data_IF_660035138325
#
_entry.id   IF_660035138325
#
_cell.length_a   1.000
_cell.length_b   1.000
_cell.length_c   1.000
_cell.angle_alpha   90.00
_cell.angle_beta   90.00
_cell.angle_gamma   90.00
#
_symmetry.space_group_name_H-M   'P 1'
#
loop_
_entity.id
_entity.type
_entity.pdbx_description
1 polymer ?
#
# COMPACT_ATOMS: atom_id res chain seq x y z
N UNK A 1 3.02 -17.38 -12.75
CA UNK A 1 2.90 -16.60 -11.22
C UNK A 1 1.78 -15.99 -11.00
N UNK A 2 0.99 -15.89 -9.86
CA UNK A 2 0.07 -14.97 -9.54
C UNK A 2 0.99 -13.58 -9.31
N UNK A 3 0.16 -12.82 -10.38
CA UNK A 3 0.19 -11.13 -10.30
C UNK A 3 -0.62 -10.83 -8.66
N UNK A 4 0.11 -10.05 -7.78
CA UNK A 4 0.17 -8.93 -6.88
C UNK A 4 0.48 -7.86 -6.78
N UNK A 5 0.65 -7.25 -7.71
CA UNK A 5 1.11 -5.90 -7.61
C UNK A 5 1.86 -5.36 -8.77
N UNK A 6 1.13 -4.59 -9.81
CA UNK A 6 1.84 -3.77 -10.92
C UNK A 6 1.94 -2.27 -10.69
N UNK A 7 2.84 -1.64 -11.24
CA UNK A 7 3.13 -0.22 -11.45
C UNK A 7 4.10 -0.02 -12.98
N UNK A 8 3.36 1.76 -12.95
CA UNK A 8 4.04 1.76 -14.27
C UNK A 8 5.10 2.59 -14.16
N UNK A 9 5.94 2.99 -14.71
CA UNK A 9 6.90 4.06 -14.91
C UNK A 9 6.62 5.15 -16.36
N UNK A 10 7.20 6.18 -15.77
CA UNK A 10 6.98 7.59 -16.75
C UNK A 10 7.34 7.63 -18.33
N UNK A 11 8.83 6.26 -18.44
CA UNK A 11 9.40 5.67 -19.58
C UNK A 11 8.08 5.06 -20.27
N UNK A 12 7.20 4.28 -19.67
CA UNK A 12 6.25 3.97 -20.20
C UNK A 12 6.22 2.48 -19.82
N UNK A 13 7.50 1.72 -19.19
CA UNK A 13 7.84 0.74 -18.47
C UNK A 13 6.90 0.27 -17.89
N UNK A 14 6.24 -1.50 -17.72
CA UNK A 14 4.94 -1.55 -16.69
C UNK A 14 5.97 -2.79 -15.96
N UNK A 15 5.58 -2.74 -14.66
CA UNK A 15 6.55 -3.99 -13.75
C UNK A 15 5.40 -4.67 -13.40
N UNK A 16 5.77 -6.12 -12.99
CA UNK A 16 4.54 -7.16 -12.02
C UNK A 16 5.58 -7.29 -11.17
N UNK A 17 5.01 -7.44 -9.97
CA UNK A 17 5.16 -8.21 -8.75
C UNK A 17 4.63 -9.70 -8.61
N UNK A 18 4.88 -10.50 -8.48
CA UNK A 18 4.53 -11.41 -8.23
C UNK A 18 4.93 -12.50 -7.24
N UNK A 19 4.08 -13.46 -6.82
CA UNK A 19 3.94 -14.19 -5.36
C UNK A 19 5.10 -15.13 -4.99
N UNK A 20 5.82 -15.59 -6.28
CA UNK A 20 7.22 -16.34 -6.04
C UNK A 20 8.08 -16.38 -7.33
N UNK A 21 7.58 -15.59 -8.34
CA UNK A 21 8.52 -14.78 -9.52
C UNK A 21 9.48 -13.96 -10.06
N UNK A 22 9.32 -13.35 -8.27
CA UNK A 22 10.01 -11.68 -8.23
C UNK A 22 9.14 -10.84 -8.75
N UNK A 23 10.06 -9.59 -9.78
CA UNK A 23 9.31 -8.55 -10.60
C UNK A 23 9.93 -9.43 -12.17
N UNK A 24 8.93 -8.76 -12.78
CA UNK A 24 8.67 -8.77 -14.40
C UNK A 24 8.55 -7.34 -14.87
N UNK A 25 9.46 -6.73 -15.94
CA UNK A 25 9.14 -5.43 -16.93
C UNK A 25 8.58 -6.07 -17.95
N UNK A 26 7.52 -5.58 -18.62
CA UNK A 26 7.69 -5.01 -20.09
C UNK A 26 8.02 -3.84 -20.32
N UNK A 27 8.30 -3.26 -21.55
CA UNK A 27 8.41 -2.22 -22.24
C UNK A 27 7.48 -2.26 -23.56
N UNK A 28 6.76 -3.03 -23.70
CA UNK A 28 6.19 -3.07 -25.04
C UNK A 28 4.29 -2.86 -24.23
N UNK A 29 3.79 -2.24 -23.49
CA UNK A 29 2.58 -2.37 -22.64
C UNK A 29 2.16 -3.52 -22.65
N UNK A 30 2.51 -4.80 -22.08
CA UNK A 30 2.46 -6.09 -21.47
C UNK A 30 2.23 -7.16 -22.58
N UNK A 31 3.04 -6.80 -23.40
CA UNK A 31 2.67 -7.84 -24.33
C UNK A 31 3.86 -8.80 -24.47
N UNK A 32 4.97 -8.33 -24.11
CA UNK A 32 6.43 -9.98 -23.59
C UNK A 32 6.61 -8.73 -22.01
N UNK A 33 7.74 -9.74 -21.44
CA UNK A 33 7.38 -9.70 -20.20
C UNK A 33 8.65 -10.23 -19.40
N UNK A 34 10.05 -9.71 -19.16
CA UNK A 34 11.50 -10.02 -19.05
C UNK A 34 11.65 -10.26 -17.29
N UNK A 35 12.02 -11.07 -16.56
CA UNK A 35 12.50 -10.98 -15.34
C UNK A 35 13.59 -10.06 -14.97
N UNK A 36 13.44 -9.17 -13.86
CA UNK A 36 14.28 -8.22 -13.35
C UNK A 36 14.24 -8.59 -12.16
N UNK A 37 15.38 -9.50 -11.69
CA UNK A 37 15.46 -10.11 -10.58
C UNK A 37 16.68 -10.30 -9.57
N UNK A 38 17.92 -9.87 -10.28
CA UNK A 38 19.06 -9.13 -9.37
C UNK A 38 18.89 -8.53 -8.17
N UNK A 39 19.67 -9.56 -7.42
CA UNK A 39 19.85 -8.45 -6.15
C UNK A 39 18.38 -9.13 -5.22
N UNK A 40 17.31 -9.48 -5.55
CA UNK A 40 16.06 -9.73 -4.71
C UNK A 40 16.73 -11.37 -4.19
N UNK A 41 16.55 -10.86 -2.14
CA UNK A 41 16.90 -12.33 -1.52
C UNK A 41 15.26 -13.03 -1.34
N UNK A 42 14.41 -12.95 -1.95
CA UNK A 42 12.76 -13.18 -1.64
C UNK A 42 12.15 -12.60 -3.40
N UNK A 43 11.19 -13.68 -3.64
CA UNK A 43 10.35 -13.84 -4.98
C UNK A 43 9.34 -13.26 -4.80
N UNK A 44 8.82 -13.27 -3.25
CA UNK A 44 7.31 -13.23 -3.24
C UNK A 44 7.46 -11.31 -3.28
N UNK A 45 6.97 -10.57 -3.97
CA UNK A 45 6.59 -9.74 -4.56
C UNK A 45 5.06 -8.93 -4.15
N UNK A 46 4.65 -7.92 -3.13
CA UNK A 46 3.64 -7.95 -2.61
C UNK A 46 3.41 -6.11 -3.20
N UNK A 47 4.63 -5.49 -3.15
CA UNK A 47 4.18 -4.37 -3.46
C UNK A 47 5.18 -3.40 -4.30
N UNK A 48 4.51 -2.64 -5.30
CA UNK A 48 5.74 -2.14 -6.06
C UNK A 48 5.16 -0.46 -6.10
N UNK A 49 6.28 0.10 -6.17
CA UNK A 49 5.64 1.87 -5.95
C UNK A 49 7.29 2.61 -6.76
N UNK A 50 6.41 3.38 -7.99
CA UNK A 50 7.26 3.98 -8.77
C UNK A 50 7.52 5.47 -8.15
N UNK A 51 8.48 5.79 -7.84
CA UNK A 51 9.07 6.93 -7.25
C UNK A 51 10.18 7.70 -7.99
N UNK A 52 9.83 8.89 -8.99
CA UNK A 52 10.16 9.25 -10.19
C UNK A 52 10.80 8.48 -11.15
N UNK A 53 12.23 8.39 -10.98
CA UNK A 53 12.87 7.24 -11.75
C UNK A 53 13.48 6.16 -11.03
N UNK A 54 13.01 5.74 -9.86
CA UNK A 54 13.21 4.27 -9.04
C UNK A 54 11.98 3.39 -8.77
N UNK A 55 12.11 2.29 -9.00
CA UNK A 55 11.28 1.78 -8.33
C UNK A 55 11.15 0.64 -7.06
N UNK A 56 10.46 1.15 -5.95
CA UNK A 56 10.56 0.07 -5.27
C UNK A 56 9.80 -0.94 -4.93
N UNK A 57 9.88 -2.27 -4.07
CA UNK A 57 9.57 -3.23 -4.30
C UNK A 57 9.56 -3.71 -2.52
N UNK A 58 7.94 -4.37 -1.94
CA UNK A 58 7.73 -4.86 -0.42
C UNK A 58 7.90 -5.89 -0.96
N UNK A 59 8.35 -6.86 -0.30
CA UNK A 59 9.06 -8.35 -0.76
C UNK A 59 8.81 -8.85 1.04
N UNK A 60 8.94 -10.52 0.59
CA UNK A 60 9.10 -11.30 2.07
C UNK A 60 10.16 -11.29 3.40
N UNK A 61 11.20 -10.10 2.92
CA UNK A 61 12.43 -9.59 3.75
C UNK A 61 12.56 -8.02 3.73
N UNK A 62 11.68 -7.51 3.48
CA UNK A 62 11.42 -5.57 3.90
C UNK A 62 11.35 -4.90 2.22
N UNK A 63 12.13 -3.98 2.13
CA UNK A 63 12.17 -2.87 0.60
C UNK A 63 13.30 -3.04 0.21
N UNK A 64 13.10 -3.22 -1.09
CA UNK A 64 14.20 -3.27 -1.92
C UNK A 64 13.92 -1.85 -2.96
N UNK A 65 15.14 -1.44 -3.37
CA UNK A 65 15.18 -0.47 -4.73
C UNK A 65 15.79 -0.72 -5.62
N UNK A 66 15.46 -0.56 -7.20
CA UNK A 66 15.80 -0.90 -7.99
C UNK A 66 16.14 0.55 -8.70
N UNK A 67 17.15 1.44 -9.42
CA UNK A 67 17.65 2.20 -9.95
C UNK A 67 17.68 2.03 -11.03
N UNK A 68 16.99 3.63 -11.93
CA UNK A 68 16.71 3.42 -13.06
C UNK A 68 17.67 2.37 -14.82
N UNK A 69 18.55 2.75 -14.30
CA UNK A 69 19.75 2.29 -15.19
C UNK A 69 20.64 0.79 -15.24
N UNK A 70 19.99 0.85 -13.92
CA UNK A 70 20.95 -1.06 -13.32
C UNK A 70 19.53 -2.11 -12.98
N UNK A 71 19.19 -3.36 -13.68
CA UNK A 71 18.25 -3.95 -13.60
C UNK A 71 18.97 -4.92 -12.42
N UNK A 72 19.56 -4.18 -11.46
CA UNK A 72 20.23 -4.99 -10.10
C UNK A 72 19.45 -3.98 -8.65
N UNK A 73 18.56 -5.16 -8.25
CA UNK A 73 17.87 -4.54 -6.64
C UNK A 73 18.80 -4.24 -5.67
N UNK A 74 18.90 -2.96 -5.09
CA UNK A 74 19.80 -2.93 -3.69
C UNK A 74 18.88 -2.59 -2.59
N UNK A 75 18.71 -3.70 -1.41
CA UNK A 75 18.15 -3.50 -0.10
C UNK A 75 18.30 -2.24 0.57
N UNK A 76 16.73 -1.69 0.76
CA UNK A 76 16.98 -1.01 1.91
C UNK A 76 16.10 -0.89 2.78
N UNK A 77 16.38 -2.02 3.54
CA UNK A 77 15.74 -2.87 4.54
C UNK A 77 16.02 -2.64 6.09
N UNK A 78 17.23 -2.01 6.27
CA UNK A 78 17.65 -1.42 7.72
C UNK A 78 16.50 -0.52 8.57
N UNK A 79 16.08 -1.56 9.42
CA UNK A 79 14.90 -1.84 10.56
C UNK A 79 13.72 -2.15 9.82
N UNK A 80 13.66 -3.09 8.82
CA UNK A 80 12.28 -3.84 8.11
C UNK A 80 12.87 -5.30 7.56
N UNK A 81 14.40 -5.37 8.20
CA UNK A 81 14.70 -6.89 8.18
C UNK A 81 13.85 -8.09 8.19
N UNK A 82 13.43 -9.46 7.17
CA UNK A 82 13.03 -10.20 7.61
C UNK A 82 11.60 -9.78 7.57
N UNK A 83 10.87 -8.44 7.43
CA UNK A 83 9.64 -8.20 7.68
C UNK A 83 9.16 -8.26 6.60
N UNK A 84 7.57 -8.77 6.16
CA UNK A 84 6.83 -8.90 5.31
C UNK A 84 6.33 -7.67 4.81
N UNK A 85 6.62 -6.79 3.39
CA UNK A 85 6.03 -5.64 3.22
C UNK A 85 4.81 -5.68 1.83
N UNK A 86 3.55 -5.11 2.84
CA UNK A 86 2.59 -5.59 1.85
C UNK A 86 2.08 -4.95 0.96
N UNK A 87 2.51 -3.30 1.54
CA UNK A 87 1.55 -2.20 0.64
C UNK A 87 3.15 -1.09 0.62
N UNK A 88 3.36 -0.13 -0.16
CA UNK A 88 4.11 1.22 0.19
C UNK A 88 3.38 2.21 -0.56
N UNK A 89 3.91 3.18 -0.14
CA UNK A 89 2.98 4.47 0.02
C UNK A 89 4.18 5.66 -0.04
N UNK A 90 3.92 6.97 -0.78
CA UNK A 90 5.32 8.06 -0.61
C UNK A 90 4.48 9.27 -0.77
N UNK A 91 4.50 9.88 0.62
CA UNK A 91 4.29 11.41 0.64
C UNK A 91 5.14 12.23 -0.13
N UNK A 92 4.50 13.38 -0.24
CA UNK A 92 5.26 14.56 -1.18
C UNK A 92 6.22 15.19 -0.53
N UNK A 93 6.86 15.34 0.91
CA UNK A 93 7.94 15.53 0.85
C UNK A 93 9.49 14.05 0.66
N UNK A 94 9.05 13.28 -0.14
CA UNK A 94 9.53 12.01 0.09
C UNK A 94 9.72 10.90 0.87
N UNK A 95 9.08 11.31 2.15
CA UNK A 95 8.69 10.61 2.80
C UNK A 95 7.88 8.63 2.76
N UNK A 96 8.83 8.18 2.41
CA UNK A 96 8.38 6.25 2.68
C UNK A 96 7.40 5.92 3.33
N UNK A 97 6.30 5.36 3.32
CA UNK A 97 5.44 4.26 4.33
C UNK A 97 5.32 2.67 3.97
N UNK A 98 6.09 1.54 4.43
CA UNK A 98 5.90 0.91 4.43
C UNK A 98 4.07 -0.11 5.63
N UNK A 99 3.24 -0.58 5.06
CA UNK A 99 2.36 -1.40 5.78
C UNK A 99 3.01 -2.70 5.82
N UNK A 100 2.95 -3.60 6.84
CA UNK A 100 3.89 -4.95 6.67
C UNK A 100 2.43 -6.32 7.22
N UNK A 101 2.68 -6.96 6.90
CA UNK A 101 2.26 -8.49 7.95
C UNK A 101 2.48 -8.70 8.70
N UNK A 102 1.96 -8.15 10.34
CA UNK A 102 2.53 -8.40 11.47
C UNK A 102 3.07 -7.78 12.27
N UNK A 103 3.31 -6.66 11.95
CA UNK A 103 4.69 -5.56 12.37
C UNK A 103 3.54 -4.16 12.10
N UNK A 104 2.81 -3.51 11.57
CA UNK A 104 2.11 -2.90 11.11
C UNK A 104 2.86 -1.61 10.29
N UNK A 105 2.85 -0.56 10.39
CA UNK A 105 3.28 0.76 9.68
C UNK A 105 4.83 1.03 9.80
N UNK A 106 6.00 1.13 8.92
CA UNK A 106 7.22 1.58 9.40
C UNK A 106 7.07 2.71 7.99
N UNK A 107 7.98 3.86 8.39
CA UNK A 107 8.16 5.43 8.25
C UNK A 107 9.53 5.23 7.79
N UNK A 108 10.28 5.75 6.13
CA UNK A 108 11.44 5.91 6.04
C UNK A 108 11.37 7.22 5.39
N UNK A 109 12.42 8.39 6.32
CA UNK A 109 12.23 9.46 6.06
C UNK A 109 13.18 9.78 4.63
N UNK A 110 13.86 10.93 4.03
CA UNK A 110 14.85 10.74 3.17
C UNK A 110 16.39 11.43 3.80
N UNK A 111 15.82 11.75 5.19
CA UNK A 111 17.46 11.65 5.85
C UNK A 111 17.43 10.77 7.14
N UNK A 112 16.24 9.55 6.81
CA UNK A 112 17.18 8.62 8.12
C UNK A 112 17.78 7.62 7.36
N UNK A 113 18.55 6.89 8.48
CA UNK A 113 19.23 5.43 7.96
C UNK A 113 18.51 4.23 7.82
N UNK A 114 16.90 4.69 8.58
CA UNK A 114 16.89 2.95 8.34
C UNK A 114 14.85 3.77 8.92
N UNK A 115 14.30 2.52 8.42
CA UNK A 115 12.67 2.30 8.69
C UNK A 115 12.75 2.67 10.12
N UNK A 116 11.86 3.52 10.57
CA UNK A 116 11.07 3.34 12.12
C UNK A 116 9.89 3.59 12.48
N UNK A 117 9.42 2.12 13.23
CA UNK A 117 8.37 1.73 13.05
C UNK A 117 6.89 2.78 13.96
N UNK A 118 6.27 3.07 13.09
CA UNK A 118 4.68 4.17 13.65
C UNK A 118 3.75 2.96 14.47
N UNK A 119 3.87 3.50 16.14
CA UNK A 119 3.00 2.45 17.22
C UNK A 119 1.87 3.37 17.30
N UNK A 120 1.76 4.38 17.59
CA UNK A 120 0.56 5.33 18.37
C UNK A 120 -0.44 5.71 17.89
N UNK A 121 -1.82 4.90 18.42
CA UNK A 121 -3.21 4.48 17.96
C UNK A 121 -3.35 3.86 16.85
N UNK A 122 -2.65 3.02 16.67
CA UNK A 122 -2.77 1.73 15.58
C UNK A 122 -3.51 0.37 16.39
N UNK A 123 -4.71 0.72 17.03
CA UNK A 123 -4.97 -0.33 17.76
C UNK A 123 -6.46 -1.11 17.42
N UNK A 124 -7.07 -2.07 17.34
CA UNK A 124 -8.61 -2.83 17.08
C UNK A 124 -9.42 -2.78 17.79
N UNK A 125 -10.26 -3.35 17.42
CA UNK A 125 -11.54 -3.12 18.54
C UNK A 125 -10.91 -3.76 19.92
N UNK A 126 -10.49 -4.80 20.26
CA UNK A 126 -9.89 -5.05 21.51
C UNK A 126 -8.46 -4.40 22.58
N UNK A 127 -8.32 -3.03 21.32
CA UNK A 127 -7.11 -1.97 22.12
C UNK A 127 -5.49 -3.03 21.81
N UNK A 128 -5.62 -4.07 20.80
CA UNK A 128 -4.20 -5.02 20.02
C UNK A 128 -3.39 -3.61 19.46
N UNK A 129 -2.00 -3.42 18.94
CA UNK A 129 -1.76 -2.84 18.09
C UNK A 129 -2.19 -3.61 16.54
N UNK A 130 -2.92 -3.06 16.09
CA UNK A 130 -2.47 -3.44 14.53
C UNK A 130 -1.50 -3.57 13.80
N UNK A 131 -1.21 -4.87 13.43
CA UNK A 131 -0.25 -4.94 12.45
C UNK A 131 -0.12 -5.82 10.77
N UNK A 132 -1.43 -5.96 10.66
CA UNK A 132 -1.85 -6.23 10.05
C UNK A 132 -2.03 -5.01 8.82
N UNK A 133 -1.31 -4.75 8.07
CA UNK A 133 -2.14 -3.57 7.08
C UNK A 133 -1.65 -3.90 5.91
N UNK A 134 -2.92 -3.73 4.96
CA UNK A 134 -3.18 -4.28 3.98
C UNK A 134 -3.19 -3.48 2.84
N UNK A 135 -3.59 -1.91 2.76
CA UNK A 135 -3.22 -0.82 1.95
C UNK A 135 -3.07 0.60 2.74
N UNK A 136 -2.33 1.05 2.43
CA UNK A 136 -1.62 2.71 2.62
C UNK A 136 -2.03 3.85 1.20
N UNK A 137 -2.82 4.61 1.78
CA UNK A 137 -2.91 5.79 0.46
C UNK A 137 -2.80 7.11 0.94
N UNK A 138 -2.22 8.14 0.55
CA UNK A 138 -1.92 9.13 0.87
C UNK A 138 -2.35 10.16 0.58
N UNK A 139 -3.59 11.51 0.92
CA UNK A 139 -4.03 12.40 0.10
C UNK A 139 -3.52 13.51 -0.48
N UNK A 140 -3.81 14.41 -0.98
CA UNK A 140 -2.93 16.00 -1.57
C UNK A 140 -2.77 16.48 -0.06
N UNK A 141 -3.96 16.53 0.99
CA UNK A 141 -3.69 17.21 2.07
C UNK A 141 -2.68 16.34 3.18
N UNK A 142 -2.02 15.88 2.18
CA UNK A 142 -0.76 15.04 3.01
C UNK A 142 -1.83 13.92 4.66
N UNK A 143 -2.83 13.59 4.29
CA UNK A 143 -3.65 13.03 5.46
C UNK A 143 -2.91 11.31 4.78
N UNK A 144 -2.36 10.15 5.80
CA UNK A 144 -2.34 8.81 5.09
C UNK A 144 -3.68 8.28 5.72
N UNK A 145 -3.88 7.31 5.10
CA UNK A 145 -5.13 6.22 5.54
C UNK A 145 -4.53 4.74 5.39
N UNK A 146 -4.79 3.91 6.95
CA UNK A 146 -4.21 2.66 6.70
C UNK A 146 -5.57 1.62 6.61
N UNK A 147 -5.70 0.89 5.62
CA UNK A 147 -6.75 -0.25 5.80
C UNK A 147 -6.02 -1.84 5.89
N UNK A 148 -6.64 -2.60 6.82
CA UNK A 148 -6.46 -3.32 8.02
C UNK A 148 -7.51 -4.61 7.73
N UNK A 149 -6.60 -6.09 8.35
CA UNK A 149 -7.09 -6.86 7.89
C UNK A 149 -8.45 -7.18 8.76
N UNK A 150 -8.35 -6.53 9.73
CA UNK A 150 -10.07 -7.05 10.66
C UNK A 150 -9.85 -5.52 11.43
N UNK A 151 -9.13 -4.27 11.97
CA UNK A 151 -9.22 -3.69 12.51
C UNK A 151 -9.91 -2.31 11.64
N UNK A 152 -10.53 -2.64 10.60
CA UNK A 152 -10.98 -1.24 9.50
C UNK A 152 -9.69 0.02 9.66
N UNK A 153 -10.44 0.66 8.82
CA UNK A 153 -9.67 2.21 8.76
C UNK A 153 -8.96 2.95 9.49
N UNK A 154 -7.64 3.33 9.72
CA UNK A 154 -7.20 4.21 10.38
C UNK A 154 -6.44 5.46 9.47
N UNK A 155 -6.59 6.79 10.44
CA UNK A 155 -6.29 8.04 9.61
C UNK A 155 -4.92 8.62 10.61
N UNK A 156 -3.94 9.11 9.71
CA UNK A 156 -2.83 10.31 10.20
C UNK A 156 -2.85 11.23 9.49
N UNK A 157 -3.15 12.43 10.40
CA UNK A 157 -3.05 13.93 9.80
C UNK A 157 -1.90 14.29 10.32
N UNK A 158 -0.37 13.41 11.41
CA UNK A 158 0.89 13.99 11.29
C UNK A 158 1.96 12.69 10.98
N UNK A 159 1.92 13.27 9.30
CA UNK A 159 2.89 11.88 8.99
C UNK A 159 3.33 10.46 9.05
N UNK A 160 2.16 10.24 9.88
CA UNK A 160 2.26 8.49 10.49
C UNK A 160 2.58 8.65 11.98
N UNK A 161 2.65 9.63 12.76
CA UNK A 161 3.08 9.74 13.88
C UNK A 161 2.28 9.29 15.09
N UNK A 162 0.79 9.85 14.82
CA UNK A 162 -0.45 9.35 15.30
C UNK A 162 -1.41 9.05 14.69
N UNK A 163 -1.97 7.60 14.84
CA UNK A 163 -3.40 6.90 14.18
C UNK A 163 -4.91 7.08 14.91
N UNK A 164 -5.21 7.34 14.00
CA UNK A 164 -6.86 7.01 14.80
C UNK A 164 -8.39 6.46 13.92
N UNK A 165 -8.98 5.84 14.39
CA UNK A 165 -9.65 4.66 13.81
C UNK A 165 -10.66 5.70 12.83
N UNK A 166 -10.86 5.16 11.90
CA UNK A 166 -12.18 6.13 11.48
C UNK A 166 -13.23 5.43 10.78
N UNK A 167 -13.68 4.14 10.95
CA UNK A 167 -14.35 3.17 10.44
C UNK A 167 -15.04 2.50 11.35
N UNK A 168 -15.39 3.10 12.81
CA UNK A 168 -16.59 2.90 13.42
C UNK A 168 -17.97 2.17 13.19
N UNK A 169 -18.48 3.50 11.96
CA UNK A 169 -19.62 2.90 11.86
C UNK A 169 -19.86 1.72 10.55
N UNK A 170 -18.62 1.20 9.91
CA UNK A 170 -18.49 1.02 8.68
C UNK A 170 -18.78 -0.88 9.19
N UNK A 171 -19.71 -1.18 8.34
CA UNK A 171 -20.25 -2.82 8.72
C UNK A 171 -19.13 -3.76 8.92
N UNK A 172 -18.14 -3.01 8.07
CA UNK A 172 -16.63 -5.06 7.83
C UNK A 172 -15.39 -4.22 7.94
N UNK A 173 -14.93 -4.60 8.81
CA UNK A 173 -13.69 -3.94 8.91
C UNK A 173 -12.29 -4.76 8.33
N UNK A 174 -12.48 -5.97 7.73
CA UNK A 174 -11.71 -6.05 6.49
C UNK A 174 -11.22 -5.32 5.28
N UNK A 175 -10.12 -4.21 5.39
CA UNK A 175 -10.32 -3.51 4.44
C UNK A 175 -9.34 -3.88 2.91
N UNK A 176 -9.77 -3.73 2.05
CA UNK A 176 -8.81 -4.30 0.62
C UNK A 176 -8.85 -3.77 0.04
N UNK A 177 -9.45 -1.92 0.03
CA UNK A 177 -8.63 -1.42 -1.18
C UNK A 177 -9.44 0.24 -0.61
N UNK A 178 -8.93 1.16 -0.82
CA UNK A 178 -9.21 2.30 -0.34
C UNK A 178 -8.86 3.31 -1.40
N UNK A 179 -9.59 4.31 -1.75
CA UNK A 179 -9.04 5.40 -2.77
C UNK A 179 -9.50 6.74 -2.10
N UNK A 180 -9.11 7.73 -2.47
CA UNK A 180 -9.81 9.06 -2.68
C UNK A 180 -10.26 9.40 -3.62
N UNK A 181 -11.43 10.32 -3.35
CA UNK A 181 -12.12 11.32 -4.26
C UNK A 181 -12.66 12.44 -4.27
N UNK A 182 -13.17 13.00 -5.23
CA UNK A 182 -13.46 14.51 -4.96
C UNK A 182 -14.58 14.97 -3.72
N UNK A 183 -14.93 13.70 -3.35
CA UNK A 183 -16.29 13.70 -2.66
C UNK A 183 -15.77 12.67 -1.15
N UNK A 184 -14.72 12.60 -1.19
CA UNK A 184 -14.64 12.04 0.28
C UNK A 184 -13.36 10.46 0.01
N UNK A 185 -14.09 9.57 0.86
CA UNK A 185 -13.12 8.68 0.74
C UNK A 185 -14.39 7.25 0.67
N UNK A 186 -13.52 6.44 -0.36
CA UNK A 186 -14.03 5.16 -0.57
C UNK A 186 -13.14 4.28 -0.05
N UNK A 187 -13.73 3.38 0.26
CA UNK A 187 -13.30 1.95 1.16
C UNK A 187 -13.81 0.52 0.07
N UNK A 188 -12.83 -0.42 -0.24
CA UNK A 188 -13.62 -1.61 -0.65
C UNK A 188 -13.51 -2.54 0.65
N UNK A 189 -14.30 -3.49 1.10
CA UNK A 189 -14.11 -4.17 2.14
C UNK A 189 -14.55 -5.63 1.76
N UNK A 190 -14.28 -7.04 2.84
CA UNK A 190 -15.00 -7.93 2.47
C UNK A 190 -16.35 -8.13 2.30
N UNK A 191 -17.63 -7.21 2.44
CA UNK A 191 -18.64 -7.43 1.98
C UNK A 191 -19.31 -5.88 1.84
N UNK A 192 -18.57 -5.59 0.68
CA UNK A 192 -19.31 -4.71 -0.15
C UNK A 192 -18.14 -3.00 -0.11
N UNK A 193 -18.55 -2.29 -0.82
CA UNK A 193 -17.95 -0.73 -1.30
C UNK A 193 -18.77 0.26 -0.03
N UNK A 194 -17.75 0.83 0.33
CA UNK A 194 -18.11 2.14 1.24
C UNK A 194 -17.82 3.32 1.11
N UNK A 195 -18.50 4.91 1.07
CA UNK A 195 -18.12 5.92 0.74
C UNK A 195 -18.41 6.87 2.01
N UNK A 196 -17.32 7.52 2.42
CA UNK A 196 -17.27 8.54 3.57
C UNK A 196 -17.18 9.79 3.09
N UNK A 197 -17.94 11.21 3.52
CA UNK A 197 -17.59 12.28 2.90
C UNK A 197 -17.71 13.04 4.31
N UNK A 198 -17.58 12.46 5.35
CA UNK A 198 -17.77 13.47 6.96
C UNK A 198 -16.21 12.66 8.03
N UNK A 199 -15.22 12.41 7.28
CA UNK A 199 -14.18 11.71 7.88
C UNK A 199 -14.09 10.35 8.69
N UNK A 200 -15.45 9.68 7.93
CA UNK A 200 -15.48 8.66 8.60
C UNK A 200 -16.44 8.51 9.80
N UNK A 201 -17.39 9.51 9.83
CA UNK A 201 -18.45 9.67 10.97
C UNK A 201 -20.04 8.93 10.30
N UNK A 202 -19.84 8.57 9.32
CA UNK A 202 -21.10 8.08 8.48
C UNK A 202 -20.14 7.21 7.21
N UNK A 203 -20.56 6.16 6.79
CA UNK A 203 -20.31 5.59 5.36
C UNK A 203 -21.57 5.06 4.94
N UNK A 204 -21.39 5.60 3.59
CA UNK A 204 -22.72 5.29 2.81
C UNK A 204 -22.41 3.87 1.76
N UNK A 205 -23.30 2.94 1.74
CA UNK A 205 -22.74 1.65 0.76
C UNK A 205 -23.28 2.19 -0.70
N UNK A 206 -22.24 1.65 -1.32
CA UNK A 206 -22.20 1.95 -3.33
C UNK A 206 -22.23 0.53 -3.49
N UNK A 207 -23.36 -0.24 -3.24
CA UNK A 207 -23.10 -1.80 -3.47
C UNK A 207 -24.74 -1.99 -4.91
N UNK A 208 -25.17 -0.96 -5.35
CA UNK A 208 -26.26 -0.99 -5.80
C UNK A 208 -25.24 -1.44 -7.62
N UNK A 209 -26.07 -2.59 -8.08
CA UNK A 209 -25.95 -3.59 -8.79
C UNK A 209 -24.33 -4.40 -8.92
N UNK A 210 -24.06 -4.64 -7.50
CA UNK A 210 -22.83 -5.51 -7.88
C UNK A 210 -23.65 -6.67 -7.18
N UNK A 211 -23.36 -7.93 -8.27
CA UNK A 211 -23.29 -9.52 -8.18
C UNK A 211 -22.76 -9.93 -6.63
N UNK A 212 -21.41 -9.67 -6.63
CA UNK A 212 -20.76 -10.19 -5.22
C UNK A 212 -20.35 -9.02 -5.00
N UNK A 213 -20.20 -9.06 -3.44
CA UNK A 213 -19.62 -7.78 -2.72
C UNK A 213 -18.45 -7.75 -2.07
N UNK A 214 -17.49 -9.23 -2.04
CA UNK A 214 -16.36 -9.06 -1.47
C UNK A 214 -15.08 -8.87 -2.97
N UNK A 215 -15.31 -7.51 -2.79
CA UNK A 215 -14.14 -6.39 -3.31
C UNK A 215 -12.82 -6.70 -3.17
N UNK A 216 -12.16 -7.06 -4.25
CA UNK A 216 -10.49 -7.21 -4.14
C UNK A 216 -9.90 -6.03 -4.08
N UNK A 217 -10.17 -5.04 -4.85
CA UNK A 217 -9.19 -3.87 -5.34
C UNK A 217 -10.13 -2.95 -5.87
N UNK A 218 -9.66 -1.73 -5.58
CA UNK A 218 -10.63 -0.57 -6.03
C UNK A 218 -8.93 0.52 -6.50
N UNK A 219 -9.67 0.91 -7.55
CA UNK A 219 -8.45 1.83 -8.43
C UNK A 219 -9.34 3.23 -8.66
N UNK A 220 -8.45 4.20 -8.16
CA UNK A 220 -8.65 5.84 -8.28
C UNK A 220 -8.64 6.29 -10.05
N UNK A 221 -8.96 6.46 -10.87
CA UNK A 221 -8.87 7.16 -11.85
C UNK A 221 -8.70 8.42 -11.70
N UNK A 222 -7.52 8.59 -11.54
CA UNK A 222 -7.03 10.67 -11.21
C UNK A 222 -8.03 11.10 -12.60
N UNK A 223 -8.15 12.38 -11.94
CA UNK A 223 -8.66 13.25 -13.30
C UNK A 223 -7.56 13.16 -13.96
N UNK A 224 -8.18 13.62 -15.08
CA UNK A 224 -7.25 13.50 -16.70
C UNK A 224 -6.74 15.32 -16.84
#
# INVERSE_FOLDING_TARGET
PFILSLASAKDGAVYAGTFRGGVFRSRDKGNSWQPVNVGLKRLEVKALLVVDQELFAGTGDGVYRLHGSEDRWTPVTSGLDDILVHTLARAADGTLFAGTSGQGIFRFSPRSTGWVRMRHGLKDHEGMIENFIRVLVIDQDQSILAGTFDGGVFRSTYGGLTWRPISRALPNDSIRGIVFSDQGVVVATGNGIFKTVDKGKQWIPLNKGLANLAVQVLIGLGDK
#
